data_IF_787890968367
#
_entry.id   IF_787890968367
#
_cell.length_a   1.000
_cell.length_b   1.000
_cell.length_c   1.000
_cell.angle_alpha   90.00
_cell.angle_beta   90.00
_cell.angle_gamma   90.00
#
_symmetry.space_group_name_H-M   'P 1'
#
loop_
_entity.id
_entity.type
_entity.pdbx_description
1 polymer ?
#
# COMPACT_ATOMS: atom_id res chain seq x y z
N UNK A 1 -1.22 -7.03 10.55
CA UNK A 1 -1.84 -7.90 9.97
C UNK A 1 -1.40 -8.97 9.06
N UNK A 2 -1.03 -10.13 9.25
CA UNK A 2 -0.80 -10.76 8.01
C UNK A 2 -1.82 -11.75 7.36
N UNK A 3 -1.82 -11.61 6.05
CA UNK A 3 -2.86 -12.66 5.29
C UNK A 3 -2.49 -13.19 4.11
N UNK A 4 -2.78 -14.44 3.62
CA UNK A 4 -2.43 -14.79 2.06
C UNK A 4 -2.89 -14.20 1.20
N UNK A 5 -2.73 -13.49 -0.21
CA UNK A 5 -3.28 -13.03 -1.30
C UNK A 5 -2.84 -13.08 -2.40
N UNK A 6 -3.44 -12.67 -3.43
CA UNK A 6 -3.22 -12.38 -4.60
C UNK A 6 -2.98 -11.01 -5.45
N UNK A 7 -2.11 -10.13 -6.14
CA UNK A 7 -2.10 -9.06 -6.30
C UNK A 7 -3.20 -8.97 -7.45
N UNK A 8 -4.01 -8.07 -7.72
CA UNK A 8 -4.60 -8.43 -8.94
C UNK A 8 -4.36 -6.55 -9.66
N UNK A 9 -3.80 -5.73 -9.10
CA UNK A 9 -3.20 -4.47 -10.11
C UNK A 9 -2.67 -3.78 -9.07
N UNK A 10 -1.20 -3.44 -9.92
CA UNK A 10 -0.67 -2.31 -9.28
C UNK A 10 -0.41 -0.98 -9.90
N UNK A 11 -0.62 -0.41 -8.86
CA UNK A 11 -0.44 1.20 -9.59
C UNK A 11 1.08 1.45 -9.87
N UNK A 12 1.48 2.88 -10.76
CA UNK A 12 2.83 3.20 -11.07
C UNK A 12 3.17 4.22 -9.68
N UNK A 13 4.20 3.77 -9.42
CA UNK A 13 5.15 4.36 -8.24
C UNK A 13 4.62 6.06 -8.48
N UNK A 14 4.12 7.12 -7.43
CA UNK A 14 4.43 8.31 -7.37
C UNK A 14 5.17 8.89 -6.79
N UNK A 15 5.71 10.18 -7.03
CA UNK A 15 6.40 10.54 -5.67
C UNK A 15 5.65 12.20 -5.36
N UNK A 16 5.19 12.02 -3.88
CA UNK A 16 4.30 13.11 -3.38
C UNK A 16 4.91 14.26 -2.52
N UNK A 17 5.40 14.94 -3.01
CA UNK A 17 6.19 16.30 -2.71
C UNK A 17 5.37 16.82 -0.88
N UNK A 18 6.40 17.06 -0.15
CA UNK A 18 5.81 17.09 1.42
C UNK A 18 5.77 18.95 1.00
N UNK A 19 4.84 19.68 1.59
CA UNK A 19 4.26 21.08 1.60
C UNK A 19 4.99 21.50 2.81
N UNK A 20 4.26 22.65 2.80
CA UNK A 20 4.39 22.91 4.57
C UNK A 20 5.42 22.96 4.99
N UNK A 21 6.44 24.03 4.41
CA UNK A 21 7.95 23.94 5.31
C UNK A 21 8.57 23.28 5.82
N UNK A 22 8.09 22.17 5.42
CA UNK A 22 9.02 20.99 5.96
C UNK A 22 10.39 21.22 4.96
N UNK A 23 11.73 21.46 5.65
CA UNK A 23 12.55 21.67 4.41
C UNK A 23 12.86 20.35 4.13
N UNK A 24 13.01 19.26 5.20
CA UNK A 24 14.03 18.64 4.92
C UNK A 24 13.01 17.39 3.95
N UNK A 25 12.21 17.74 3.89
CA UNK A 25 10.93 16.52 2.90
C UNK A 25 11.23 16.32 1.96
N UNK A 26 11.68 16.74 1.76
CA UNK A 26 11.68 15.92 0.15
C UNK A 26 10.74 15.38 -0.15
N UNK A 27 10.83 14.25 -1.02
CA UNK A 27 9.60 14.01 -1.49
C UNK A 27 9.37 12.56 -1.27
N UNK A 28 8.29 11.89 -0.78
CA UNK A 28 8.02 10.35 -0.43
C UNK A 28 7.51 9.57 -1.61
N UNK A 29 7.94 8.84 -1.62
CA UNK A 29 7.45 7.90 -2.96
C UNK A 29 6.31 6.44 -2.57
N UNK A 30 5.60 6.59 -3.38
CA UNK A 30 4.27 6.11 -2.93
C UNK A 30 3.68 4.89 -4.15
N UNK A 31 3.68 3.66 -3.69
CA UNK A 31 3.22 2.82 -4.94
C UNK A 31 1.94 1.78 -4.52
N UNK A 32 0.99 2.11 -5.05
CA UNK A 32 -0.49 0.88 -4.38
C UNK A 32 -0.12 -0.18 -5.07
N UNK A 33 -1.45 -1.20 -4.64
CA UNK A 33 -1.42 -2.42 -4.71
C UNK A 33 -3.10 -3.07 -4.53
N UNK A 34 -3.64 -3.85 -5.60
CA UNK A 34 -4.74 -4.18 -5.41
C UNK A 34 -4.57 -5.62 -4.68
N UNK A 35 -5.52 -6.34 -3.83
CA UNK A 35 -4.93 -7.77 -3.10
C UNK A 35 -6.50 -8.06 -3.06
N UNK A 36 -6.26 -9.84 -3.02
CA UNK A 36 -7.55 -10.14 -2.92
C UNK A 36 -7.23 -11.52 -2.66
N UNK A 37 -7.94 -11.98 -1.34
CA UNK A 37 -8.20 -13.19 -1.06
C UNK A 37 -9.72 -13.88 -1.28
N UNK A 38 -10.07 -15.40 -0.65
CA UNK A 38 -11.56 -15.60 -0.91
C UNK A 38 -12.08 -14.47 0.28
N UNK A 39 -11.74 -14.16 0.73
CA UNK A 39 -12.36 -13.16 2.02
C UNK A 39 -12.61 -11.58 2.28
N UNK A 40 -11.06 -11.28 1.20
CA UNK A 40 -10.86 -9.60 1.40
C UNK A 40 -10.42 -9.24 -0.03
N UNK A 41 -10.76 -7.88 -0.39
CA UNK A 41 -10.27 -7.34 -1.32
C UNK A 41 -9.85 -5.90 -0.90
N UNK A 42 -8.76 -5.51 -0.97
CA UNK A 42 -8.25 -4.18 -0.32
C UNK A 42 -7.48 -3.45 -1.21
N UNK A 43 -6.67 -2.57 -1.00
CA UNK A 43 -5.77 -1.15 -1.59
C UNK A 43 -4.80 -1.41 -0.60
N UNK A 44 -3.79 -1.38 -0.72
CA UNK A 44 -2.48 -1.01 0.12
C UNK A 44 -1.65 -0.28 -0.38
N UNK A 45 -1.13 0.59 0.08
CA UNK A 45 0.48 1.17 -0.31
C UNK A 45 1.62 1.28 0.23
N UNK A 46 2.83 1.12 -0.60
CA UNK A 46 4.17 1.10 -0.35
C UNK A 46 4.39 2.19 -0.17
N UNK A 47 5.88 2.43 0.93
CA UNK A 47 5.98 3.86 0.77
C UNK A 47 7.63 3.74 1.01
N UNK A 48 8.36 4.97 0.44
CA UNK A 48 9.57 5.45 0.56
C UNK A 48 10.57 4.24 -0.39
N UNK A 49 11.77 3.70 0.28
CA UNK A 49 12.72 2.71 -0.21
C UNK A 49 11.68 1.39 -0.71
N UNK A 50 11.30 1.21 0.31
CA UNK A 50 9.90 -0.18 -0.26
C UNK A 50 8.98 -0.20 -1.80
N UNK A 51 8.27 1.47 -1.47
CA UNK A 51 8.14 1.42 -3.16
C UNK A 51 8.61 1.58 -4.21
N UNK A 52 9.77 2.25 -3.92
CA UNK A 52 10.82 2.10 -5.21
C UNK A 52 11.59 0.62 -5.34
N UNK A 53 11.49 -0.35 -4.52
CA UNK A 53 12.12 -1.94 -4.54
C UNK A 53 11.03 -2.31 -5.68
N UNK A 54 9.75 -2.53 -4.92
CA UNK A 54 8.43 -3.01 -5.24
C UNK A 54 8.68 -2.50 -7.17
N UNK A 55 9.22 -0.96 -7.21
CA UNK A 55 8.63 -0.85 -8.68
C UNK A 55 9.89 -1.10 -9.65
N UNK A 56 10.42 -1.46 -8.85
CA UNK A 56 11.54 -2.02 -9.61
C UNK A 56 11.62 -3.63 -9.90
N UNK A 57 10.86 -4.55 -9.13
CA UNK A 57 10.27 -5.53 -9.09
C UNK A 57 8.85 -5.96 -8.96
N UNK A 58 8.21 -5.87 -10.30
CA UNK A 58 6.71 -6.01 -10.11
C UNK A 58 6.10 -7.23 -9.34
N UNK A 59 5.22 -6.97 -8.69
CA UNK A 59 4.42 -8.54 -8.46
C UNK A 59 4.20 -8.60 -9.37
N UNK A 60 4.12 -10.43 -9.07
CA UNK A 60 3.76 -11.17 -10.15
C UNK A 60 2.25 -11.44 -10.34
N UNK A 61 1.68 -11.77 -11.49
CA UNK A 61 0.14 -12.07 -11.79
C UNK A 61 -0.14 -13.56 -11.04
N UNK A 62 -1.03 -14.02 -10.42
CA UNK A 62 -1.40 -15.62 -10.41
C UNK A 62 -0.53 -16.04 -9.06
N UNK A 63 -0.19 -15.01 -7.99
CA UNK A 63 1.18 -15.38 -7.76
C UNK A 63 0.60 -15.46 -6.33
N UNK A 64 0.75 -16.39 -5.49
CA UNK A 64 0.27 -16.11 -3.70
C UNK A 64 1.20 -15.74 -2.90
N UNK A 65 1.05 -14.47 -2.10
CA UNK A 65 2.05 -13.84 -1.39
C UNK A 65 1.51 -13.78 -0.42
N UNK A 66 2.57 -13.98 0.60
CA UNK A 66 1.85 -13.45 2.05
C UNK A 66 2.62 -11.78 2.36
N UNK A 67 1.83 -11.40 3.15
CA UNK A 67 1.64 -9.59 3.08
C UNK A 67 1.49 -9.41 5.05
N UNK A 68 2.11 -8.56 5.09
CA UNK A 68 1.61 -7.73 6.60
C UNK A 68 1.58 -6.45 6.15
N UNK A 69 0.44 -6.10 6.92
CA UNK A 69 -0.26 -4.61 6.59
C UNK A 69 -0.64 -4.27 7.80
N UNK A 70 -0.76 -2.58 8.13
CA UNK A 70 -1.41 -2.15 8.76
C UNK A 70 -2.47 -1.60 8.51
N UNK A 71 -3.69 -1.07 9.70
CA UNK A 71 -4.63 -0.27 9.14
C UNK A 71 -4.79 0.69 9.93
N UNK A 72 -4.60 2.28 9.26
CA UNK A 72 -4.81 2.99 10.56
C UNK A 72 -5.91 4.22 9.76
N UNK A 73 -6.58 5.24 10.86
CA UNK A 73 -7.46 5.85 10.61
C UNK A 73 -7.02 7.00 10.47
N UNK A 74 -7.23 7.89 9.18
CA UNK A 74 -7.20 8.76 8.63
C UNK A 74 -8.55 9.72 8.85
N UNK A 75 -8.54 10.86 10.07
CA UNK A 75 -9.67 11.94 9.92
C UNK A 75 -9.42 13.62 9.51
N UNK A 76 -10.32 13.98 8.84
CA UNK A 76 -10.28 15.17 8.30
C UNK A 76 -11.24 16.07 8.60
N UNK A 77 -12.00 17.37 8.84
CA UNK A 77 -13.06 18.09 8.48
C UNK A 77 -13.13 18.54 7.05
N UNK A 78 -13.98 17.97 6.63
CA UNK A 78 -14.48 18.79 5.11
C UNK A 78 -14.55 20.05 5.05
N UNK A 79 -14.26 20.99 3.86
CA UNK A 79 -13.78 22.44 3.87
C UNK A 79 -15.58 22.60 3.36
N UNK A 80 -16.38 21.69 2.89
CA UNK A 80 -17.22 22.05 1.91
C UNK A 80 -17.93 22.00 3.30
N UNK A 81 -18.65 20.95 3.97
CA UNK A 81 -19.46 20.28 4.72
C UNK A 81 -19.11 20.60 5.82
N UNK A 82 -18.12 20.69 6.62
CA UNK A 82 -17.71 21.22 7.97
C UNK A 82 -18.00 19.66 8.80
N UNK A 83 -17.76 18.43 8.16
CA UNK A 83 -18.26 17.11 8.61
C UNK A 83 -17.05 16.61 8.73
N UNK A 84 -16.85 15.75 10.10
CA UNK A 84 -15.66 14.48 9.75
C UNK A 84 -15.56 13.43 8.97
N UNK A 85 -14.48 13.45 8.25
CA UNK A 85 -14.29 12.73 7.25
C UNK A 85 -13.24 11.34 7.53
N UNK A 86 -13.63 10.36 7.56
CA UNK A 86 -12.97 9.33 8.08
C UNK A 86 -12.69 8.44 6.96
N UNK A 87 -11.07 7.93 7.22
CA UNK A 87 -10.92 7.14 5.86
C UNK A 87 -9.34 5.96 6.82
N UNK A 88 -10.02 4.99 6.29
CA UNK A 88 -8.99 3.58 6.83
C UNK A 88 -7.89 3.35 5.87
N UNK A 89 -6.54 3.56 6.02
CA UNK A 89 -5.94 3.33 5.04
C UNK A 89 -4.83 2.29 5.44
N UNK A 90 -4.09 1.15 4.66
CA UNK A 90 -3.90 0.09 4.96
C UNK A 90 -2.19 0.53 4.29
N UNK A 91 -1.73 0.33 4.92
CA UNK A 91 0.26 0.25 4.54
C UNK A 91 0.79 -0.70 4.20
N UNK A 92 1.16 -1.45 3.08
CA UNK A 92 1.59 -2.38 2.88
C UNK A 92 3.21 -2.56 4.08
N UNK A 93 3.41 -3.57 4.56
CA UNK A 93 4.70 -3.13 5.50
C UNK A 93 5.51 -4.37 5.21
N UNK A 94 5.47 -5.59 4.46
CA UNK A 94 6.22 -6.69 3.95
C UNK A 94 5.22 -7.35 3.04
N UNK A 95 6.27 -7.85 2.17
CA UNK A 95 5.68 -9.18 1.64
C UNK A 95 6.68 -9.96 0.71
N UNK A 96 6.25 -11.50 0.85
CA UNK A 96 7.05 -12.29 0.82
C UNK A 96 6.08 -13.49 -0.43
N UNK A 97 6.94 -14.05 -1.73
CA UNK A 97 6.39 -14.87 -2.23
C UNK A 97 5.88 -16.13 -1.96
N UNK A 98 4.78 -16.98 -1.24
CA UNK A 98 4.73 -18.12 -0.80
C UNK A 98 5.25 -19.05 -2.16
N UNK A 99 6.01 -19.94 -1.86
CA UNK A 99 6.56 -20.77 -2.90
C UNK A 99 6.07 -22.19 -2.12
N UNK A 100 5.02 -22.42 -3.49
CA UNK A 100 4.13 -23.94 -2.78
C UNK A 100 4.86 -25.47 -4.05
N UNK A 101 5.98 -25.03 -4.25
CA UNK A 101 6.72 -26.10 -4.53
C UNK A 101 7.39 -26.83 -4.35
N UNK A 102 7.51 -26.57 -2.58
CA UNK A 102 8.42 -27.59 -1.80
C UNK A 102 7.48 -28.36 -1.12
N UNK A 103 7.04 -29.42 -1.44
CA UNK A 103 6.09 -30.04 -0.95
C UNK A 103 6.58 -31.11 -1.05
#
# INVERSE_FOLDING_TARGET
MQMLVTCTAQEPMVTIDSKEGDQNRGQLKKKGFFFKNDQNEFYAEALGAFAERLEKNPLLANTLYQVDVSISLASWESDRTHEQVYKNQIRLNKINKVNLESV
#
